data_IF_118323340283
#
_entry.id   IF_118323340283
#
_cell.length_a   1.000
_cell.length_b   1.000
_cell.length_c   1.000
_cell.angle_alpha   90.00
_cell.angle_beta   90.00
_cell.angle_gamma   90.00
#
_symmetry.space_group_name_H-M   'P 1'
#
loop_
_entity.id
_entity.type
_entity.pdbx_description
1 polymer ?
#
# COMPACT_ATOMS: atom_id res chain seq x y z
N UNK A 1 -30.46 10.58 53.81
CA UNK A 1 -29.86 9.69 53.16
C UNK A 1 -29.53 9.62 51.74
N UNK A 2 -30.66 10.68 51.14
CA UNK A 2 -30.81 10.53 50.04
C UNK A 2 -29.48 11.22 49.42
N UNK A 3 -29.09 12.16 49.73
CA UNK A 3 -27.86 13.11 48.89
C UNK A 3 -26.91 12.53 48.26
N UNK A 4 -26.37 11.17 49.79
CA UNK A 4 -25.14 10.66 50.03
C UNK A 4 -25.42 9.49 49.04
N UNK A 5 -26.51 8.74 49.22
CA UNK A 5 -26.57 7.91 47.52
C UNK A 5 -26.55 8.89 46.12
N UNK A 6 -26.93 9.97 45.93
CA UNK A 6 -26.80 10.69 44.57
C UNK A 6 -25.30 11.30 44.32
N UNK A 7 -24.77 11.13 45.40
CA UNK A 7 -23.44 11.56 45.42
C UNK A 7 -22.20 9.80 44.74
N UNK A 8 -22.72 8.99 45.41
CA UNK A 8 -22.15 7.76 44.76
C UNK A 8 -22.62 7.09 43.72
N UNK A 9 -23.71 7.81 43.01
CA UNK A 9 -24.05 6.65 41.77
C UNK A 9 -23.41 7.78 41.02
N UNK A 10 -23.38 9.23 40.91
CA UNK A 10 -22.77 10.10 40.42
C UNK A 10 -21.14 9.90 40.07
N UNK A 11 -20.72 9.49 41.31
CA UNK A 11 -19.06 9.12 41.21
C UNK A 11 -19.08 7.96 40.55
N UNK A 12 -19.67 7.12 40.99
CA UNK A 12 -19.81 5.57 39.74
C UNK A 12 -19.77 5.78 38.42
N UNK A 13 -21.32 6.58 38.02
CA UNK A 13 -20.99 7.00 36.66
C UNK A 13 -19.88 7.29 35.64
N UNK A 14 -19.24 8.62 36.78
CA UNK A 14 -18.12 9.74 36.02
C UNK A 14 -17.35 8.37 36.17
N UNK A 15 -16.60 7.74 36.83
CA UNK A 15 -15.25 6.43 36.90
C UNK A 15 -16.06 5.65 35.77
N UNK A 16 -17.22 5.20 35.65
CA UNK A 16 -17.02 4.17 34.63
C UNK A 16 -16.79 4.96 32.98
N UNK A 17 -17.48 6.38 32.77
CA UNK A 17 -17.25 6.90 31.78
C UNK A 17 -15.75 7.45 31.29
N UNK A 18 -14.85 7.03 32.05
CA UNK A 18 -13.65 7.63 32.08
C UNK A 18 -12.90 5.97 32.06
N UNK A 19 -13.18 5.13 32.57
CA UNK A 19 -12.82 3.76 32.85
C UNK A 19 -13.04 3.13 31.46
N UNK A 20 -14.19 3.09 30.86
CA UNK A 20 -14.80 1.94 29.63
C UNK A 20 -13.53 2.12 28.22
N UNK A 21 -13.15 4.22 27.91
CA UNK A 21 -12.67 4.24 27.15
C UNK A 21 -11.22 3.16 27.00
N UNK A 22 -10.51 2.52 28.07
CA UNK A 22 -9.59 2.21 28.47
C UNK A 22 -9.41 0.62 27.78
N UNK A 23 -11.04 -0.06 28.13
CA UNK A 23 -10.52 -1.57 28.17
C UNK A 23 -10.98 -1.87 26.49
N UNK A 24 -11.48 -0.64 25.83
CA UNK A 24 -11.60 -0.66 24.47
C UNK A 24 -10.53 -0.21 23.47
N UNK A 25 -9.20 -0.29 24.50
CA UNK A 25 -7.98 -0.60 23.21
C UNK A 25 -8.46 -1.60 22.86
N UNK A 26 -8.71 -1.76 21.37
CA UNK A 26 -8.30 -2.19 20.12
C UNK A 26 -7.14 -3.28 20.13
N UNK A 27 -7.32 -4.21 20.57
CA UNK A 27 -6.25 -5.57 20.13
C UNK A 27 -6.54 -5.58 18.52
N UNK A 28 -5.83 -4.66 17.69
CA UNK A 28 -6.04 -4.82 16.38
C UNK A 28 -5.65 -6.50 16.00
N UNK A 29 -6.73 -7.04 16.60
CA UNK A 29 -6.03 -8.66 15.87
C UNK A 29 -6.64 -8.59 14.30
N UNK A 30 -5.08 -8.41 13.29
CA UNK A 30 -5.43 -8.54 12.07
C UNK A 30 -6.56 -9.61 11.69
N UNK A 31 -7.50 -8.88 11.37
CA UNK A 31 -8.47 -10.26 11.04
C UNK A 31 -7.64 -10.45 9.57
N UNK A 32 -7.27 -11.49 9.29
CA UNK A 32 -6.73 -12.34 8.02
C UNK A 32 -8.09 -12.62 7.11
N UNK A 33 -8.76 -11.78 6.41
CA UNK A 33 -9.60 -11.67 5.56
C UNK A 33 -9.11 -12.80 4.77
N UNK A 34 -9.62 -14.13 5.16
CA UNK A 34 -8.76 -15.36 4.28
C UNK A 34 -10.24 -15.19 2.89
N UNK A 35 -10.35 -14.30 2.26
CA UNK A 35 -10.38 -14.13 0.95
C UNK A 35 -9.24 -14.74 0.04
N UNK A 36 -8.77 -15.47 0.10
CA UNK A 36 -8.19 -16.76 -1.18
C UNK A 36 -9.32 -17.16 -2.20
N UNK A 37 -10.09 -16.33 -2.45
CA UNK A 37 -10.54 -16.63 -3.70
C UNK A 37 -8.76 -16.31 -4.78
N UNK A 38 -7.88 -17.25 -4.93
CA UNK A 38 -7.16 -16.40 -6.41
C UNK A 38 -7.65 -15.88 -7.62
N UNK A 39 -7.92 -14.75 -7.30
CA UNK A 39 -8.12 -13.87 -8.42
C UNK A 39 -7.00 -13.95 -9.35
N UNK A 40 -7.36 -14.29 -10.32
CA UNK A 40 -6.17 -14.03 -11.77
C UNK A 40 -5.60 -12.87 -11.59
N UNK A 41 -4.59 -12.33 -11.74
CA UNK A 41 -3.67 -11.19 -11.84
C UNK A 41 -4.96 -10.47 -12.98
N UNK A 42 -5.03 -9.21 -13.00
CA UNK A 42 -5.14 -8.20 -14.28
C UNK A 42 -4.53 -8.21 -15.43
N UNK A 43 -5.02 -8.53 -16.28
CA UNK A 43 -4.36 -8.04 -17.69
C UNK A 43 -4.20 -6.90 -18.29
N UNK A 44 -2.81 -5.99 -18.74
CA UNK A 44 -2.94 -4.88 -19.10
C UNK A 44 -2.24 -5.00 -21.02
N UNK A 45 -2.60 -4.40 -21.69
CA UNK A 45 -2.15 -4.11 -23.14
C UNK A 45 -0.92 -3.19 -22.51
N UNK A 46 0.18 -3.62 -23.61
CA UNK A 46 1.21 -2.20 -23.67
C UNK A 46 0.42 -1.33 -24.45
N UNK A 47 -0.41 -1.04 -24.96
CA UNK A 47 -1.30 0.46 -25.47
C UNK A 47 -1.90 0.78 -24.22
N UNK A 48 -2.28 0.53 -23.44
CA UNK A 48 -2.66 1.24 -21.61
C UNK A 48 -1.27 1.48 -21.06
N UNK A 49 -0.78 0.55 -20.71
CA UNK A 49 0.55 0.87 -19.70
C UNK A 49 1.15 2.53 -20.41
N UNK A 50 1.37 2.12 -22.42
CA UNK A 50 1.99 3.37 -22.78
C UNK A 50 1.27 4.53 -22.27
N UNK A 51 0.07 5.05 -22.14
CA UNK A 51 -0.46 5.98 -21.90
C UNK A 51 -0.02 6.58 -19.97
N UNK A 52 0.41 5.68 -19.61
CA UNK A 52 1.14 5.89 -17.66
C UNK A 52 2.33 6.75 -17.83
N UNK A 53 2.61 7.55 -18.79
CA UNK A 53 4.28 7.75 -19.07
C UNK A 53 4.92 9.10 -18.37
N UNK A 54 3.84 9.92 -17.48
CA UNK A 54 3.96 10.98 -16.34
C UNK A 54 4.48 10.73 -15.23
N UNK A 55 5.27 11.76 -14.69
CA UNK A 55 5.76 11.77 -13.21
C UNK A 55 4.61 11.50 -12.25
N UNK A 56 3.01 12.07 -12.59
CA UNK A 56 2.02 12.15 -11.83
C UNK A 56 1.19 10.37 -11.96
N UNK A 57 1.58 9.76 -12.91
CA UNK A 57 0.67 8.84 -13.41
C UNK A 57 2.32 7.59 -14.42
N UNK A 58 2.70 7.05 -13.82
CA UNK A 58 4.12 6.46 -14.42
C UNK A 58 3.86 4.47 -13.90
N UNK A 59 3.56 4.30 -14.87
CA UNK A 59 3.80 2.49 -14.57
C UNK A 59 4.90 2.01 -15.51
N UNK A 60 5.65 0.95 -15.30
CA UNK A 60 6.56 0.35 -15.92
C UNK A 60 6.27 -0.98 -16.20
N UNK A 61 6.86 -1.77 -17.13
CA UNK A 61 6.88 -2.95 -17.33
C UNK A 61 8.40 -3.57 -16.90
N UNK A 62 8.51 -4.62 -16.32
CA UNK A 62 9.30 -5.41 -15.67
C UNK A 62 9.59 -6.89 -15.99
N UNK A 63 9.83 -7.97 -16.74
CA UNK A 63 9.30 -8.91 -17.08
C UNK A 63 8.11 -9.54 -17.92
N UNK A 64 7.46 -8.82 -18.19
CA UNK A 64 6.25 -8.98 -18.31
C UNK A 64 5.16 -8.88 -17.15
N UNK A 65 5.72 -8.03 -16.28
CA UNK A 65 4.83 -7.74 -14.74
C UNK A 65 4.53 -6.02 -15.41
N UNK A 66 3.64 -5.53 -14.52
CA UNK A 66 3.11 -4.08 -14.84
C UNK A 66 2.82 -3.84 -13.29
N UNK A 67 3.49 -2.41 -13.20
CA UNK A 67 4.08 -1.82 -11.87
C UNK A 67 3.38 -0.03 -12.05
N UNK A 68 2.61 0.02 -11.02
CA UNK A 68 2.18 1.18 -10.31
C UNK A 68 3.24 2.05 -9.64
N UNK A 69 4.50 2.62 -10.51
CA UNK A 69 5.33 3.48 -9.55
C UNK A 69 5.07 4.93 -9.51
N UNK A 70 3.82 5.46 -9.85
CA UNK A 70 3.31 6.68 -9.46
C UNK A 70 4.03 7.56 -7.89
N UNK A 71 3.71 6.54 -6.57
CA UNK A 71 3.75 7.16 -5.51
C UNK A 71 5.11 6.92 -5.04
N UNK A 72 6.22 6.81 -5.93
CA UNK A 72 7.21 6.60 -5.76
C UNK A 72 8.72 6.96 -6.56
N UNK A 73 8.21 7.96 -7.27
CA UNK A 73 8.89 8.61 -8.26
C UNK A 73 9.65 9.62 -7.60
N UNK A 74 9.06 10.17 -7.04
CA UNK A 74 9.78 11.11 -5.51
C UNK A 74 10.89 10.85 -4.32
N UNK A 75 9.80 9.58 -4.67
CA UNK A 75 11.58 9.10 -3.00
C UNK A 75 12.79 8.22 -4.09
N UNK A 76 12.33 7.52 -5.28
CA UNK A 76 13.46 7.07 -6.21
C UNK A 76 15.10 7.08 -6.04
N UNK A 77 16.14 6.98 -5.11
CA UNK A 77 17.08 7.38 -5.06
C UNK A 77 17.68 7.72 -5.91
N UNK A 78 17.42 6.84 -7.24
CA UNK A 78 18.05 7.28 -8.59
C UNK A 78 17.40 8.65 -9.53
N UNK A 79 16.78 9.47 -8.57
CA UNK A 79 16.21 11.02 -9.04
C UNK A 79 15.27 10.47 -10.15
N UNK A 80 15.37 10.99 -11.44
CA UNK A 80 14.73 11.43 -13.13
C UNK A 80 14.99 10.38 -13.86
N UNK A 81 15.96 9.14 -12.79
CA UNK A 81 16.07 8.13 -14.04
C UNK A 81 15.27 7.11 -14.44
N UNK A 82 14.31 7.34 -12.92
CA UNK A 82 12.77 6.50 -13.08
C UNK A 82 11.97 6.59 -14.67
N UNK A 83 11.81 7.58 -14.78
CA UNK A 83 11.27 8.18 -15.73
C UNK A 83 11.89 7.56 -17.08
N UNK A 84 12.93 7.32 -17.29
CA UNK A 84 13.89 7.11 -18.50
C UNK A 84 12.71 6.01 -19.42
N UNK A 85 11.81 4.87 -18.58
CA UNK A 85 10.91 4.48 -19.55
C UNK A 85 9.53 4.41 -18.62
N UNK A 86 9.18 5.20 -18.29
CA UNK A 86 7.51 5.22 -17.75
C UNK A 86 6.78 5.13 -18.97
N UNK A 87 5.72 4.39 -19.21
CA UNK A 87 5.19 4.02 -19.95
C UNK A 87 5.37 2.66 -20.66
N UNK A 88 6.51 2.45 -20.52
CA UNK A 88 7.29 1.68 -21.16
C UNK A 88 8.18 0.10 -20.51
N UNK A 89 8.93 -0.35 -20.82
CA UNK A 89 9.48 -1.95 -20.60
C UNK A 89 10.97 -1.10 -20.15
N UNK A 90 11.20 -1.47 -18.31
CA UNK A 90 12.23 -0.94 -17.50
C UNK A 90 13.05 -2.25 -17.12
N UNK A 91 12.88 -3.27 -17.73
CA UNK A 91 13.62 -4.67 -17.34
C UNK A 91 15.24 -4.41 -17.43
N UNK A 92 15.59 -3.63 -18.35
CA UNK A 92 17.00 -3.55 -18.52
C UNK A 92 17.69 -2.80 -17.49
N UNK A 93 17.06 -1.62 -17.19
CA UNK A 93 17.50 -0.70 -16.51
C UNK A 93 17.05 -0.95 -15.00
N UNK A 94 16.28 -1.74 -14.31
CA UNK A 94 15.90 -2.05 -13.61
C UNK A 94 16.79 -2.86 -12.75
N UNK A 95 17.29 -4.33 -13.80
CA UNK A 95 18.55 -5.30 -13.55
C UNK A 95 20.00 -4.69 -13.58
N UNK A 96 20.01 -3.57 -13.56
CA UNK A 96 21.59 -2.58 -13.67
C UNK A 96 22.13 -2.94 -11.94
N UNK A 97 22.97 -2.30 -12.51
CA UNK A 97 23.88 -2.28 -11.68
C UNK A 97 23.97 -1.17 -10.08
N UNK A 98 22.87 -0.44 -10.84
CA UNK A 98 22.54 0.70 -9.49
C UNK A 98 21.78 0.14 -8.89
N UNK A 99 20.74 -1.34 -8.95
CA UNK A 99 19.88 -1.63 -8.03
C UNK A 99 20.74 -2.99 -6.96
N UNK A 100 20.89 -2.55 -5.86
CA UNK A 100 21.00 -4.02 -5.16
C UNK A 100 19.93 -5.06 -4.95
N UNK A 101 20.27 -6.10 -4.70
CA UNK A 101 18.99 -7.33 -4.61
C UNK A 101 18.07 -7.11 -3.82
N UNK A 102 17.91 -6.22 -2.65
CA UNK A 102 17.02 -6.38 -2.15
C UNK A 102 15.59 -5.43 -2.53
N UNK A 103 15.81 -4.51 -3.37
CA UNK A 103 15.87 -3.86 -4.21
C UNK A 103 14.21 -4.63 -4.98
N UNK A 104 14.75 -5.95 -5.35
CA UNK A 104 13.61 -6.66 -5.97
C UNK A 104 12.15 -7.27 -4.89
N UNK A 105 12.15 -6.79 -3.82
CA UNK A 105 11.66 -7.70 -2.87
C UNK A 105 10.43 -6.43 -2.86
N UNK A 106 10.91 -5.32 -2.88
CA UNK A 106 10.66 -3.69 -2.18
C UNK A 106 9.50 -3.37 -4.17
N UNK A 107 9.81 -3.91 -4.99
CA UNK A 107 8.88 -3.61 -6.49
C UNK A 107 7.54 -4.44 -6.03
N UNK A 108 7.60 -5.51 -5.79
CA UNK A 108 5.87 -5.93 -5.49
C UNK A 108 5.04 -5.35 -4.79
N UNK A 109 5.66 -4.22 -3.75
CA UNK A 109 4.33 -3.59 -3.48
C UNK A 109 3.56 -2.54 -4.59
N UNK A 110 4.38 -2.77 -6.03
CA UNK A 110 3.82 -1.43 -6.69
C UNK A 110 3.15 -2.49 -7.73
N UNK A 111 2.87 -4.09 -7.86
CA UNK A 111 2.40 -4.46 -8.76
C UNK A 111 0.83 -4.51 -8.78
N UNK A 112 0.13 -4.61 -10.31
CA UNK A 112 -0.93 -4.21 -10.66
C UNK A 112 -1.57 -5.07 -11.40
N UNK A 113 -0.49 -5.93 -11.83
CA UNK A 113 -0.53 -7.15 -12.90
C UNK A 113 -0.02 -7.58 -14.08
N UNK A 114 -0.13 -8.64 -14.86
CA UNK A 114 1.04 -9.10 -15.91
C UNK A 114 0.36 -8.18 -17.48
N UNK A 115 1.30 -7.93 -18.10
CA UNK A 115 1.24 -8.02 -19.37
C UNK A 115 0.29 -9.12 -20.33
N UNK A 116 -0.32 -8.43 -21.02
CA UNK A 116 -0.90 -9.22 -22.00
C UNK A 116 -0.80 -9.58 -23.16
N UNK A 117 -0.26 -11.13 -23.69
CA UNK A 117 0.21 -11.05 -24.62
C UNK A 117 -0.16 -11.85 -26.08
#
# INVERSE_FOLDING_TARGET
>A
MEIIILTLILGFLLAFLILVPRLFKSGQSKAVKMDNIVKAPKAYTKAEVSSHDKRTDCWIIIKQKIYDVTSYVEEHPGGDAILAHAGDDSTEGFYGPQHATRVFDMIEDFYIGDLQT
#
